data_IF_174764005876
#
_entry.id   IF_174764005876
#
_cell.length_a   1.000
_cell.length_b   1.000
_cell.length_c   1.000
_cell.angle_alpha   90.00
_cell.angle_beta   90.00
_cell.angle_gamma   90.00
#
_symmetry.space_group_name_H-M   'P 1'
#
loop_
_entity.id
_entity.type
_entity.pdbx_description
1 polymer ?
#
# COMPACT_ATOMS: atom_id res chain seq x y z
N UNK A 1 32.69 2.96 0.19
CA UNK A 1 31.54 2.59 -0.19
C UNK A 1 30.33 2.17 0.29
N UNK A 2 29.29 2.96 1.05
CA UNK A 2 28.44 2.72 1.79
C UNK A 2 27.04 2.65 1.09
N UNK A 3 27.05 0.86 0.38
CA UNK A 3 25.69 0.71 0.02
C UNK A 3 24.69 0.65 1.18
N UNK A 4 23.76 2.42 0.80
CA UNK A 4 22.62 2.01 1.74
C UNK A 4 21.56 1.38 0.86
N UNK A 5 21.36 -0.04 1.73
CA UNK A 5 20.17 -0.91 1.43
C UNK A 5 19.27 -0.54 2.62
N UNK A 6 18.27 0.12 2.33
CA UNK A 6 16.85 0.64 3.16
C UNK A 6 16.33 -0.98 2.94
N UNK A 7 17.04 -2.01 3.93
CA UNK A 7 16.18 -3.13 4.25
C UNK A 7 15.11 -3.01 4.98
N UNK A 8 13.72 -2.46 4.42
CA UNK A 8 12.39 -3.20 4.98
C UNK A 8 12.26 -4.36 4.77
N UNK A 9 12.33 -5.51 5.85
CA UNK A 9 11.80 -6.83 5.71
C UNK A 9 10.60 -6.70 5.01
N UNK A 10 9.49 -5.76 5.55
CA UNK A 10 8.39 -5.92 5.45
C UNK A 10 7.54 -5.23 4.01
N UNK A 11 7.03 -5.93 3.39
CA UNK A 11 6.55 -5.67 1.61
C UNK A 11 4.95 -5.94 1.95
N UNK A 12 3.75 -4.70 1.72
CA UNK A 12 2.28 -4.91 1.93
C UNK A 12 2.42 -5.13 0.12
N UNK A 13 1.05 -6.63 -0.19
CA UNK A 13 1.05 -6.55 -1.15
C UNK A 13 -0.86 -5.84 -1.35
N UNK A 14 -1.08 -5.12 -1.65
CA UNK A 14 -2.41 -4.24 -1.84
C UNK A 14 -3.22 -5.08 -3.27
N UNK A 15 -3.94 -5.54 -3.32
CA UNK A 15 -4.86 -6.26 -4.31
C UNK A 15 -5.89 -5.58 -3.77
N UNK A 16 -6.20 -4.70 -5.62
CA UNK A 16 -7.19 -3.77 -5.77
C UNK A 16 -8.10 -4.60 -6.74
N UNK A 17 -8.83 -4.25 -6.50
CA UNK A 17 -9.66 -4.56 -8.19
C UNK A 17 -9.50 -4.83 -9.44
N UNK A 18 -8.43 -3.93 -9.92
CA UNK A 18 -7.74 -3.73 -10.87
C UNK A 18 -6.39 -4.29 -11.37
N UNK A 19 -5.71 -3.72 -10.29
CA UNK A 19 -4.05 -4.01 -9.70
C UNK A 19 -3.44 -4.75 -8.54
N UNK A 20 -2.31 -4.85 -8.64
CA UNK A 20 -1.94 -5.40 -7.01
C UNK A 20 -0.59 -4.62 -6.69
N UNK A 21 -0.30 -4.10 -5.95
CA UNK A 21 0.43 -2.73 -5.53
C UNK A 21 1.06 -3.35 -4.71
N UNK A 22 2.83 -3.42 -4.55
CA UNK A 22 3.35 -3.56 -3.50
C UNK A 22 4.29 -2.43 -3.02
N UNK A 23 4.27 -2.24 -1.49
CA UNK A 23 4.54 -1.24 -0.88
C UNK A 23 5.10 -1.87 0.74
N UNK A 24 6.04 -0.34 1.01
CA UNK A 24 6.05 -0.70 2.46
C UNK A 24 5.16 -0.32 3.61
N UNK A 25 4.93 -0.52 4.59
CA UNK A 25 3.78 0.27 5.87
C UNK A 25 3.89 1.53 6.26
N UNK A 26 4.81 1.93 5.89
CA UNK A 26 4.99 3.67 5.42
C UNK A 26 4.86 4.37 4.71
N UNK A 27 4.87 3.32 3.45
CA UNK A 27 4.16 4.52 2.17
C UNK A 27 2.57 4.68 2.36
N UNK A 28 2.32 6.19 2.56
CA UNK A 28 1.19 6.74 2.65
C UNK A 28 0.30 6.61 1.18
N UNK A 29 -0.61 6.10 1.17
CA UNK A 29 -1.88 6.04 0.07
C UNK A 29 -3.38 7.45 0.17
N UNK A 30 -3.72 7.16 0.02
CA UNK A 30 -4.78 8.31 -0.64
C UNK A 30 -6.07 7.35 -0.19
N UNK A 31 -6.90 7.57 1.14
CA UNK A 31 -7.86 6.84 0.65
C UNK A 31 -9.09 8.04 0.85
N UNK A 32 -10.25 8.12 -0.28
CA UNK A 32 -11.57 8.63 -0.08
C UNK A 32 -12.10 8.82 1.04
N UNK A 33 -11.73 10.00 1.72
CA UNK A 33 -12.99 10.42 2.95
C UNK A 33 -11.94 10.29 4.27
N UNK A 34 -10.89 9.90 4.00
CA UNK A 34 -9.98 9.77 5.09
C UNK A 34 -8.69 9.85 5.09
N UNK A 35 -8.63 10.56 3.95
CA UNK A 35 -7.06 11.48 3.48
C UNK A 35 -5.59 10.22 3.38
N UNK A 36 -4.85 10.70 3.68
CA UNK A 36 -3.88 9.88 3.95
C UNK A 36 -3.21 8.94 4.49
N UNK A 37 -3.48 7.76 4.23
CA UNK A 37 -3.24 6.60 5.00
C UNK A 37 -2.01 5.95 4.32
N UNK A 38 -1.37 5.33 5.49
CA UNK A 38 -0.50 4.19 6.19
C UNK A 38 -0.89 3.46 5.27
N UNK A 39 0.10 2.91 4.41
CA UNK A 39 -0.09 1.30 3.98
C UNK A 39 -0.59 -0.17 4.81
N UNK A 40 0.17 0.17 6.34
CA UNK A 40 -0.23 -0.78 6.80
C UNK A 40 -1.44 -0.56 8.03
N UNK A 41 -1.97 0.78 7.44
CA UNK A 41 -3.56 1.35 8.16
C UNK A 41 -4.41 0.86 7.43
N UNK A 42 -4.39 0.30 6.49
CA UNK A 42 -5.35 0.38 5.37
C UNK A 42 -6.24 -0.88 5.67
N UNK A 43 -7.51 -0.82 5.58
CA UNK A 43 -8.27 -1.73 5.52
C UNK A 43 -8.78 -2.26 4.29
N UNK A 44 -9.25 -3.46 4.33
CA UNK A 44 -10.40 -4.29 3.17
C UNK A 44 -11.73 -3.42 3.10
N UNK A 45 -11.53 -3.20 1.70
CA UNK A 45 -12.84 -1.72 1.32
C UNK A 45 -12.71 -0.71 1.24
N UNK A 46 -11.41 0.08 2.32
CA UNK A 46 -10.73 1.66 1.55
C UNK A 46 -10.88 1.57 0.34
N UNK A 47 -11.44 3.04 0.02
CA UNK A 47 -11.40 3.68 -1.36
C UNK A 47 -10.19 4.14 -1.92
N UNK A 48 -9.35 4.03 -2.29
CA UNK A 48 -8.20 4.44 -2.62
C UNK A 48 -8.01 5.07 -4.32
N UNK A 49 -7.58 6.29 -4.00
CA UNK A 49 -7.68 7.21 -4.98
C UNK A 49 -6.06 6.87 -5.48
N UNK A 50 -6.27 6.60 -7.15
CA UNK A 50 -5.43 6.26 -7.80
C UNK A 50 -4.45 7.54 -9.02
N UNK A 51 -3.59 7.91 -9.29
CA UNK A 51 -2.90 8.78 -10.12
C UNK A 51 -3.77 9.32 -11.05
N UNK A 52 -4.51 8.45 -11.86
CA UNK A 52 -5.14 8.62 -12.86
C UNK A 52 -6.95 9.76 -12.66
N UNK A 53 -6.58 9.70 -11.35
CA UNK A 53 -8.20 10.10 -11.11
C UNK A 53 -9.46 9.60 -10.24
N UNK A 54 -8.72 7.66 -10.83
CA UNK A 54 -9.82 6.77 -10.39
C UNK A 54 -9.84 6.29 -8.99
N UNK A 55 -10.81 5.93 -8.54
CA UNK A 55 -10.88 5.11 -7.21
C UNK A 55 -11.06 3.55 -7.29
N UNK A 56 -10.43 2.92 -6.60
CA UNK A 56 -9.89 0.95 -6.70
C UNK A 56 -10.76 1.21 -4.74
N UNK A 57 -11.50 0.32 -5.03
CA UNK A 57 -11.85 -1.04 -3.46
C UNK A 57 -10.53 -1.76 -3.44
N UNK A 58 -9.56 -1.70 -2.04
CA UNK A 58 -8.83 -2.66 -1.41
C UNK A 58 -9.58 -3.81 -1.14
N UNK A 59 -9.42 -5.10 -1.63
CA UNK A 59 -9.89 -6.19 -1.32
C UNK A 59 -9.29 -7.12 -1.12
N UNK A 60 -7.61 -6.90 -0.78
CA UNK A 60 -7.16 -7.79 0.46
C UNK A 60 -5.80 -7.06 0.53
N UNK A 61 -5.03 -7.88 1.59
CA UNK A 61 -3.93 -7.01 1.66
C UNK A 61 -3.11 -8.40 2.17
N UNK A 62 -1.97 -8.73 1.82
CA UNK A 62 -1.24 -9.09 2.05
C UNK A 62 0.34 -9.09 2.86
N UNK A 63 0.84 -9.31 3.94
CA UNK A 63 2.31 -8.77 4.47
C UNK A 63 2.95 -10.10 4.56
N UNK A 64 3.97 -9.21 3.51
CA UNK A 64 5.55 -10.29 3.47
C UNK A 64 6.57 -10.04 4.11
N UNK A 65 7.07 -11.05 4.90
CA UNK A 65 8.48 -10.93 5.36
C UNK A 65 9.61 -11.14 4.73
N UNK A 66 10.01 -10.31 4.17
CA UNK A 66 11.82 -11.04 3.37
C UNK A 66 12.61 -10.57 4.23
N UNK A 67 13.60 -11.41 4.51
CA UNK A 67 14.67 -11.65 5.51
C UNK A 67 15.82 -11.19 4.35
#
# INVERSE_FOLDING_TARGET
MGSWSHRDPLILTLTLSNERIAATPEHPFFVVGQGWTAAGDLRIGDAMQQLDGTTDTLRAITVEYRP
#
